data_IF_118039689478
#
_entry.id   IF_118039689478
#
_cell.length_a   1.000
_cell.length_b   1.000
_cell.length_c   1.000
_cell.angle_alpha   90.00
_cell.angle_beta   90.00
_cell.angle_gamma   90.00
#
_symmetry.space_group_name_H-M   'P 1'
#
loop_
_entity.id
_entity.type
_entity.pdbx_description
1 polymer ?
#
# COMPACT_ATOMS: atom_id res chain seq x y z
N UNK A 1 -9.45 6.70 -8.50
CA UNK A 1 -9.52 7.27 -7.75
C UNK A 1 -8.41 9.05 -7.99
N UNK A 2 -9.43 10.00 -8.20
CA UNK A 2 -8.34 10.69 -8.48
C UNK A 2 -7.59 11.53 -7.25
N UNK A 3 -6.31 11.94 -7.57
CA UNK A 3 -5.72 12.79 -6.86
C UNK A 3 -5.15 14.78 -7.25
N UNK A 4 -5.86 15.51 -6.39
CA UNK A 4 -5.83 16.58 -6.59
C UNK A 4 -4.16 17.68 -6.43
N UNK A 5 -3.51 17.75 -7.19
CA UNK A 5 -2.40 19.07 -7.00
C UNK A 5 -2.31 19.51 -5.48
N UNK A 6 -3.58 19.51 -4.59
CA UNK A 6 -4.19 20.83 -3.45
C UNK A 6 -3.40 19.37 -2.38
N UNK A 7 -4.30 18.46 -2.89
CA UNK A 7 -4.05 17.02 -1.55
C UNK A 7 -2.62 16.42 -1.35
N UNK A 8 -2.02 16.39 -3.01
CA UNK A 8 -0.47 15.90 -2.98
C UNK A 8 0.38 17.11 -2.07
N UNK A 9 0.14 18.70 -2.53
CA UNK A 9 1.14 19.82 -1.70
C UNK A 9 1.50 19.48 -0.22
N UNK A 10 -0.37 19.11 0.41
CA UNK A 10 -0.56 19.36 1.64
C UNK A 10 -0.24 18.27 2.44
N UNK A 11 0.05 17.09 1.90
CA UNK A 11 0.31 15.49 2.40
C UNK A 11 1.93 15.15 2.40
N UNK A 12 2.37 15.88 1.38
CA UNK A 12 3.93 16.06 1.56
C UNK A 12 4.56 17.02 1.78
N UNK A 13 4.34 18.46 2.51
CA UNK A 13 4.50 19.76 2.79
C UNK A 13 5.34 20.54 1.59
N UNK A 14 4.71 20.42 0.33
CA UNK A 14 5.41 21.28 -0.29
C UNK A 14 4.79 22.51 -0.57
N UNK A 15 5.60 23.41 -0.63
CA UNK A 15 4.96 25.00 -0.60
C UNK A 15 5.05 25.38 -2.34
N UNK A 16 3.91 26.03 -2.05
CA UNK A 16 3.40 26.97 -3.83
C UNK A 16 4.62 27.94 -3.47
N UNK A 17 4.99 27.93 -4.72
CA UNK A 17 5.47 29.03 -5.21
C UNK A 17 4.63 30.38 -5.67
N UNK A 18 3.78 29.68 -6.70
CA UNK A 18 3.10 30.16 -7.39
C UNK A 18 1.52 29.15 -7.87
N UNK A 19 0.51 29.56 -7.62
CA UNK A 19 -0.94 28.79 -7.82
C UNK A 19 -1.97 29.71 -7.85
N UNK A 20 -3.15 29.14 -8.41
CA UNK A 20 -4.24 29.48 -7.84
C UNK A 20 -5.21 28.53 -7.41
N UNK A 21 -6.32 28.94 -7.30
CA UNK A 21 -7.34 27.76 -6.57
C UNK A 21 -7.79 27.19 -7.78
N UNK A 22 -7.70 27.22 -8.75
CA UNK A 22 -7.81 26.60 -10.03
C UNK A 22 -6.86 25.43 -10.47
N UNK A 23 -5.66 26.51 -10.42
CA UNK A 23 -4.70 25.15 -10.68
C UNK A 23 -4.18 24.73 -9.11
N UNK A 24 -4.33 24.50 -8.23
CA UNK A 24 -4.76 23.60 -7.75
C UNK A 24 -5.48 22.24 -7.46
N UNK A 25 -6.77 22.53 -8.38
CA UNK A 25 -7.66 21.78 -8.95
C UNK A 25 -7.51 20.57 -9.41
N UNK A 26 -6.49 20.92 -10.63
CA UNK A 26 -5.62 19.58 -11.55
C UNK A 26 -5.85 18.66 -10.91
N UNK A 27 -6.21 17.73 -11.61
CA UNK A 27 -6.18 16.11 -11.58
C UNK A 27 -4.28 15.99 -12.14
N UNK A 28 -4.17 14.70 -11.00
CA UNK A 28 -2.94 14.14 -11.10
C UNK A 28 -3.65 12.50 -11.91
N UNK A 29 -3.24 11.92 -12.73
CA UNK A 29 -3.41 10.79 -13.49
C UNK A 29 -2.38 9.48 -13.60
N UNK A 30 -1.31 10.17 -13.07
CA UNK A 30 -0.11 9.11 -13.23
C UNK A 30 0.51 9.38 -12.16
N UNK A 31 1.12 7.75 -11.19
CA UNK A 31 2.68 8.17 -10.74
C UNK A 31 4.02 8.39 -11.44
N UNK A 32 3.84 8.34 -12.55
CA UNK A 32 5.11 8.58 -13.01
C UNK A 32 5.16 10.10 -13.22
N UNK A 33 6.34 10.76 -12.61
CA UNK A 33 7.40 11.32 -12.33
C UNK A 33 8.51 11.87 -13.60
N UNK A 34 8.07 13.33 -14.51
CA UNK A 34 9.22 13.36 -15.06
C UNK A 34 9.95 14.19 -14.92
N UNK A 35 11.76 14.31 -15.30
CA UNK A 35 12.57 14.92 -14.74
C UNK A 35 12.83 15.49 -16.48
N UNK A 36 13.00 16.39 -16.74
CA UNK A 36 13.08 16.71 -17.80
C UNK A 36 14.94 17.11 -18.29
N UNK A 37 14.93 16.21 -19.29
CA UNK A 37 15.89 16.40 -19.96
C UNK A 37 16.31 16.85 -21.59
N UNK A 38 16.08 16.08 -22.01
CA UNK A 38 16.06 16.20 -23.65
C UNK A 38 15.22 17.64 -24.01
N UNK A 39 14.11 17.65 -23.27
CA UNK A 39 13.44 18.56 -23.74
C UNK A 39 13.72 19.73 -23.08
N UNK A 40 14.69 20.11 -22.56
CA UNK A 40 15.31 21.30 -22.21
C UNK A 40 16.27 21.75 -24.00
N UNK A 41 16.31 20.78 -24.39
CA UNK A 41 17.50 21.34 -25.59
C UNK A 41 16.41 21.19 -26.84
N UNK A 42 15.18 20.87 -26.85
CA UNK A 42 14.30 21.27 -27.82
C UNK A 42 13.54 20.03 -28.24
N UNK A 43 14.14 18.64 -27.84
CA UNK A 43 13.72 17.60 -28.52
C UNK A 43 12.36 17.10 -27.80
N UNK A 44 11.46 16.91 -28.20
CA UNK A 44 9.86 16.51 -27.11
C UNK A 44 9.27 15.42 -27.89
N UNK A 45 9.75 14.30 -28.60
CA UNK A 45 9.80 13.58 -29.12
C UNK A 45 9.68 12.06 -27.70
N UNK A 46 8.10 11.83 -27.60
CA UNK A 46 7.95 11.36 -26.28
C UNK A 46 7.60 11.81 -25.11
N UNK A 47 7.79 13.13 -25.14
CA UNK A 47 7.58 14.25 -24.09
C UNK A 47 6.31 13.82 -23.03
N UNK A 48 5.78 13.67 -21.95
CA UNK A 48 4.49 13.10 -21.53
C UNK A 48 4.30 14.50 -20.35
N UNK A 49 3.77 15.31 -20.87
CA UNK A 49 3.03 16.78 -20.40
C UNK A 49 2.53 16.33 -19.03
N UNK A 50 1.55 15.05 -18.98
CA UNK A 50 0.74 15.19 -18.19
C UNK A 50 1.30 14.28 -16.87
N UNK A 51 2.30 14.38 -16.79
CA UNK A 51 2.79 13.92 -15.71
C UNK A 51 3.24 15.17 -14.77
N UNK A 52 3.43 14.99 -13.59
CA UNK A 52 4.13 16.17 -12.83
C UNK A 52 5.96 16.29 -13.09
N UNK A 53 6.32 17.41 -12.90
CA UNK A 53 7.53 17.91 -13.82
C UNK A 53 8.25 18.07 -12.59
N UNK A 54 9.11 17.44 -12.39
CA UNK A 54 10.13 17.63 -11.16
C UNK A 54 11.57 18.16 -11.65
N UNK A 55 12.09 19.31 -11.16
CA UNK A 55 13.09 19.70 -11.72
C UNK A 55 14.10 19.80 -9.89
N UNK A 56 15.71 19.16 -10.42
CA UNK A 56 16.46 18.97 -9.67
C UNK A 56 17.71 20.01 -9.88
N UNK A 57 18.76 19.76 -9.53
CA UNK A 57 20.31 20.97 -9.63
C UNK A 57 20.69 20.56 -10.81
N UNK A 58 20.63 19.56 -11.79
CA UNK A 58 20.95 19.48 -13.02
C UNK A 58 20.15 20.24 -14.33
N UNK A 59 18.94 20.14 -14.25
CA UNK A 59 17.97 20.42 -14.88
C UNK A 59 17.93 22.11 -14.64
N UNK A 60 17.94 22.44 -12.88
CA UNK A 60 18.17 23.89 -13.06
C UNK A 60 19.44 24.48 -13.51
N UNK A 61 20.53 24.16 -12.95
CA UNK A 61 21.93 24.16 -13.40
C UNK A 61 21.87 24.80 -15.31
N UNK A 62 21.15 23.90 -15.90
CA UNK A 62 21.23 23.70 -17.20
C UNK A 62 20.29 24.99 -17.71
N UNK A 63 19.51 25.49 -17.20
CA UNK A 63 18.53 26.64 -17.57
C UNK A 63 19.30 27.51 -17.34
N UNK A 64 20.12 27.80 -16.21
CA UNK A 64 20.94 28.70 -15.46
C UNK A 64 21.44 29.48 -16.16
N UNK A 65 22.61 28.62 -17.23
CA UNK A 65 23.41 28.30 -17.95
C UNK A 65 23.30 29.27 -19.37
N UNK A 66 21.37 28.66 -19.71
CA UNK A 66 21.04 29.84 -20.80
C UNK A 66 20.48 31.11 -20.62
N UNK A 67 20.70 31.49 -21.52
CA UNK A 67 20.22 33.39 -21.07
C UNK A 67 18.91 33.37 -20.96
N UNK A 68 18.24 34.75 -20.94
CA UNK A 68 16.99 34.90 -20.25
C UNK A 68 15.70 33.85 -21.45
N UNK A 69 16.36 35.17 -22.69
CA UNK A 69 15.01 34.79 -23.60
C UNK A 69 15.20 33.02 -24.19
N UNK A 70 16.12 32.21 -24.50
CA UNK A 70 16.36 31.08 -24.76
C UNK A 70 15.66 30.17 -23.46
N UNK A 71 15.87 31.07 -22.06
CA UNK A 71 15.53 29.85 -21.02
C UNK A 71 13.75 30.16 -21.18
N UNK A 72 13.34 31.38 -21.72
CA UNK A 72 11.79 31.44 -21.50
C UNK A 72 11.37 30.85 -22.63
N UNK A 73 11.86 30.93 -23.84
CA UNK A 73 11.45 30.01 -24.82
C UNK A 73 11.31 28.44 -24.77
N UNK A 74 12.09 27.77 -23.62
CA UNK A 74 12.15 26.32 -23.55
C UNK A 74 11.33 26.35 -22.55
N UNK A 75 11.10 26.75 -21.66
CA UNK A 75 10.15 26.96 -20.30
C UNK A 75 8.65 26.87 -21.09
N UNK A 76 8.54 27.56 -22.07
CA UNK A 76 7.57 27.94 -22.79
C UNK A 76 7.08 26.92 -23.66
N UNK A 77 7.93 26.15 -24.47
CA UNK A 77 7.37 24.85 -24.96
C UNK A 77 7.30 23.41 -24.19
N UNK A 78 7.93 23.08 -23.12
CA UNK A 78 7.69 22.50 -21.88
C UNK A 78 6.37 22.84 -21.01
N UNK A 79 6.34 23.43 -21.07
CA UNK A 79 4.82 23.92 -20.09
C UNK A 79 3.63 23.55 -20.58
N UNK A 80 2.95 22.77 -20.63
CA UNK A 80 1.86 22.55 -21.48
C UNK A 80 0.91 22.39 -20.50
N UNK A 81 -0.66 22.65 -20.91
CA UNK A 81 -1.80 22.90 -20.16
C UNK A 81 -1.92 21.68 -19.52
N UNK A 82 -1.57 20.48 -20.21
CA UNK A 82 -2.24 19.12 -19.42
C UNK A 82 -0.93 18.97 -18.20
N UNK A 83 -0.21 19.56 -18.34
CA UNK A 83 1.04 19.68 -16.62
C UNK A 83 0.08 20.18 -15.59
N UNK A 84 0.23 19.08 -14.41
CA UNK A 84 -0.58 19.61 -13.61
C UNK A 84 0.17 20.44 -12.79
N UNK A 85 1.81 20.19 -12.23
CA UNK A 85 2.04 21.16 -11.68
C UNK A 85 3.73 20.76 -11.72
N UNK A 86 4.38 21.80 -11.64
CA UNK A 86 5.94 22.07 -11.69
C UNK A 86 6.46 22.27 -9.99
N UNK A 87 7.42 20.91 -9.88
CA UNK A 87 8.15 20.97 -8.34
C UNK A 87 9.82 21.05 -8.50
N UNK A 88 10.27 22.12 -7.94
CA UNK A 88 11.67 22.64 -7.79
C UNK A 88 12.32 22.27 -6.77
N UNK A 89 13.22 20.98 -6.25
CA UNK A 89 13.61 20.51 -5.15
C UNK A 89 15.09 20.80 -4.85
N UNK A 90 15.30 20.97 -3.70
CA UNK A 90 16.40 21.13 -3.10
C UNK A 90 16.57 22.92 -2.68
N UNK A 91 14.91 23.07 -2.63
CA UNK A 91 14.61 24.69 -2.15
C UNK A 91 15.43 26.04 -3.47
N UNK A 92 15.75 24.87 -4.61
CA UNK A 92 16.43 26.18 -5.93
C UNK A 92 15.61 27.09 -5.93
N UNK A 93 16.32 28.30 -6.48
CA UNK A 93 15.91 29.57 -6.67
C UNK A 93 15.08 29.07 -8.16
N UNK A 94 13.87 29.64 -8.06
CA UNK A 94 12.93 29.75 -9.06
C UNK A 94 13.21 31.07 -9.98
N UNK A 95 13.75 31.14 -11.66
CA UNK A 95 13.79 32.28 -12.21
C UNK A 95 12.50 32.79 -12.78
N UNK A 96 12.49 34.00 -12.90
CA UNK A 96 11.66 34.96 -13.49
C UNK A 96 11.02 34.33 -14.67
N UNK A 97 11.40 34.15 -15.64
CA UNK A 97 11.35 33.21 -16.74
C UNK A 97 10.63 31.82 -16.22
N UNK A 98 10.68 31.43 -15.61
CA UNK A 98 9.76 30.12 -15.35
C UNK A 98 8.26 30.76 -14.54
N UNK A 99 8.63 32.17 -13.69
CA UNK A 99 7.30 31.93 -13.31
C UNK A 99 6.23 33.27 -14.58
N UNK A 100 6.55 33.63 -15.48
CA UNK A 100 6.56 34.29 -16.72
C UNK A 100 5.49 32.96 -17.58
N UNK A 101 6.22 31.79 -17.63
CA UNK A 101 6.38 30.78 -18.90
C UNK A 101 5.06 30.08 -17.66
N UNK A 102 5.24 29.65 -16.14
CA UNK A 102 3.93 29.22 -15.84
C UNK A 102 2.21 29.90 -15.47
N UNK A 103 2.65 30.92 -15.46
CA UNK A 103 1.56 32.26 -15.83
C UNK A 103 0.85 32.28 -16.92
N UNK A 104 1.03 32.25 -18.15
CA UNK A 104 1.12 32.27 -19.52
C UNK A 104 0.41 31.31 -19.62
N UNK A 105 0.66 29.81 -19.37
CA UNK A 105 0.21 28.58 -19.63
C UNK A 105 -0.86 27.75 -18.47
N UNK A 106 -0.79 28.64 -17.40
CA UNK A 106 -1.94 28.52 -16.30
C UNK A 106 -1.31 27.19 -15.33
N UNK A 107 0.52 26.91 -14.97
CA UNK A 107 0.63 25.73 -14.15
C UNK A 107 1.02 26.64 -12.96
N UNK A 108 0.64 25.36 -11.81
CA UNK A 108 1.41 25.95 -10.23
C UNK A 108 2.88 25.38 -10.69
N UNK A 109 4.03 26.29 -10.08
CA UNK A 109 4.97 25.79 -9.66
C UNK A 109 4.91 26.02 -7.83
N UNK A 110 6.16 24.77 -7.53
CA UNK A 110 6.17 24.34 -6.35
C UNK A 110 7.55 24.20 -6.21
N UNK A 111 7.65 24.38 -5.08
CA UNK A 111 9.64 24.26 -4.42
C UNK A 111 9.41 23.50 -3.08
N UNK A 112 10.10 22.55 -3.10
CA UNK A 112 10.73 21.69 -2.24
C UNK A 112 11.96 21.42 -1.65
N UNK A 113 12.55 21.73 -0.23
CA UNK A 113 13.38 21.59 0.07
C UNK A 113 14.12 20.41 0.21
N UNK A 114 12.88 19.18 -0.27
CA UNK A 114 14.03 17.77 -0.64
C UNK A 114 14.51 17.25 -1.16
N UNK A 115 15.84 16.21 -1.27
CA UNK A 115 16.71 16.06 -2.56
C UNK A 115 16.09 15.30 -3.35
N UNK A 116 16.45 15.67 -4.44
CA UNK A 116 15.33 15.42 -5.82
C UNK A 116 15.34 13.78 -5.80
N UNK A 117 16.17 13.14 -5.94
CA UNK A 117 15.58 11.56 -5.92
C UNK A 117 14.74 10.76 -4.32
N UNK A 118 14.63 11.38 -3.51
CA UNK A 118 13.79 11.26 -2.70
C UNK A 118 12.74 12.14 -2.92
N UNK A 119 12.68 13.05 -3.46
CA UNK A 119 11.43 13.65 -3.19
C UNK A 119 10.57 12.85 -4.90
N UNK A 120 11.47 12.57 -5.62
CA UNK A 120 10.46 12.29 -6.38
C UNK A 120 9.76 10.62 -6.05
N UNK A 121 11.05 9.64 -5.03
CA UNK A 121 10.52 8.09 -4.37
C UNK A 121 9.17 8.36 -3.39
N UNK A 122 9.12 9.56 -2.81
CA UNK A 122 8.17 10.30 -1.94
C UNK A 122 6.90 10.45 -3.17
N UNK A 123 7.12 11.35 -4.17
CA UNK A 123 5.67 11.49 -4.98
C UNK A 123 5.43 10.28 -5.68
N UNK A 124 5.96 9.36 -6.13
CA UNK A 124 5.42 8.29 -7.08
C UNK A 124 5.45 7.29 -5.72
N UNK A 125 5.39 7.42 -4.92
CA UNK A 125 4.96 6.22 -3.84
C UNK A 125 3.87 6.54 -2.90
N UNK A 126 3.76 8.16 -3.03
CA UNK A 126 2.59 8.57 -2.67
C UNK A 126 1.28 8.06 -3.48
N UNK A 127 1.50 8.80 -4.79
CA UNK A 127 0.84 8.47 -5.88
C UNK A 127 0.64 7.45 -6.41
N UNK A 128 1.20 6.04 -6.03
CA UNK A 128 1.01 4.99 -6.73
C UNK A 128 -0.32 4.49 -5.86
N UNK A 129 0.31 4.65 -3.83
CA UNK A 129 -0.92 4.06 -3.35
C UNK A 129 -2.15 5.22 -3.48
N UNK A 130 -2.12 6.06 -3.77
CA UNK A 130 -3.54 6.91 -3.81
C UNK A 130 -4.26 6.62 -5.42
N UNK A 131 -3.65 6.28 -6.63
CA UNK A 131 -3.98 5.91 -7.88
C UNK A 131 -4.43 4.76 -7.72
N UNK A 132 -3.66 3.37 -7.18
CA UNK A 132 -4.02 2.21 -7.07
C UNK A 132 -5.62 1.95 -7.67
N UNK A 133 -6.04 0.81 -8.40
CA UNK A 133 -7.35 0.69 -8.72
C UNK A 133 -7.67 -0.25 -7.20
N UNK A 134 -8.81 0.47 -6.28
CA UNK A 134 -9.06 -0.08 -4.88
C UNK A 134 -10.26 -1.60 -5.44
N UNK A 135 -10.29 -2.49 -4.75
CA UNK A 135 -11.39 -3.49 -5.16
C UNK A 135 -11.65 -4.27 -3.60
N UNK A 136 -12.95 -4.36 -3.09
CA UNK A 136 -13.44 -4.46 -1.88
C UNK A 136 -13.09 -6.26 -1.87
N UNK A 137 -12.89 -7.06 -0.61
CA UNK A 137 -13.15 -8.22 -0.03
C UNK A 137 -13.84 -8.50 0.81
N UNK A 138 -14.80 -8.92 1.30
CA UNK A 138 -15.32 -9.51 2.73
C UNK A 138 -14.58 -10.66 3.29
N UNK A 139 -14.53 -9.85 4.68
CA UNK A 139 -13.90 -10.44 5.34
C UNK A 139 -13.18 -9.51 6.90
N UNK A 140 -12.15 -9.48 8.04
CA UNK A 140 -11.80 -9.28 8.97
C UNK A 140 -10.23 -9.03 8.77
N UNK A 141 -9.89 -7.75 8.32
CA UNK A 141 -8.16 -7.86 8.21
C UNK A 141 -7.72 -7.25 9.81
N UNK A 142 -6.59 -8.23 10.04
CA UNK A 142 -5.76 -7.88 11.47
C UNK A 142 -4.72 -7.53 11.00
N UNK A 143 -3.83 -7.07 12.03
CA UNK A 143 -2.75 -6.70 12.39
C UNK A 143 -1.95 -7.71 12.99
N UNK A 144 -1.05 -9.09 12.90
CA UNK A 144 -1.09 -9.67 14.21
C UNK A 144 0.30 -9.80 14.01
N UNK A 145 0.88 -9.09 14.95
CA UNK A 145 2.24 -9.31 15.52
C UNK A 145 3.05 -8.73 14.57
N UNK A 146 2.64 -7.40 14.19
CA UNK A 146 2.75 -6.80 12.40
C UNK A 146 2.75 -7.21 11.29
N UNK A 147 2.19 -8.61 11.34
CA UNK A 147 1.41 -9.17 9.93
C UNK A 147 0.26 -8.88 9.40
N UNK A 148 -0.21 -8.30 8.80
CA UNK A 148 -2.05 -8.53 8.18
C UNK A 148 -1.98 -9.55 7.61
N UNK A 149 -2.89 -10.10 8.30
CA UNK A 149 -3.85 -11.47 8.31
C UNK A 149 -5.22 -11.29 7.50
N UNK A 150 -5.78 -11.27 6.50
CA UNK A 150 -6.85 -11.41 6.08
C UNK A 150 -8.00 -12.63 6.28
N UNK A 151 -8.50 -12.56 7.46
CA UNK A 151 -9.77 -13.56 8.01
C UNK A 151 -10.97 -13.81 6.86
N UNK A 152 -10.89 -14.54 6.28
CA UNK A 152 -12.04 -14.89 5.25
C UNK A 152 -13.18 -15.94 5.75
N UNK A 153 -14.56 -16.38 5.22
CA UNK A 153 -15.11 -17.66 5.55
C UNK A 153 -16.45 -16.94 5.34
N UNK A 154 -17.41 -18.35 5.33
CA UNK A 154 -18.84 -17.47 5.35
C UNK A 154 -19.78 -16.91 6.20
N UNK A 155 -20.70 -16.08 5.52
CA UNK A 155 -21.11 -14.98 6.68
C UNK A 155 -21.52 -16.04 7.82
N UNK A 156 -21.42 -15.45 9.07
CA UNK A 156 -21.48 -16.01 9.98
C UNK A 156 -20.61 -17.55 10.98
N UNK A 157 -19.57 -17.83 10.54
CA UNK A 157 -18.78 -18.57 11.11
C UNK A 157 -17.73 -18.02 12.02
N UNK A 158 -18.04 -16.95 12.54
CA UNK A 158 -17.39 -15.82 13.54
C UNK A 158 -16.37 -15.25 13.00
N UNK A 159 -16.15 -14.35 12.33
CA UNK A 159 -14.70 -13.62 11.92
C UNK A 159 -14.84 -12.57 12.85
N UNK A 160 -15.88 -11.79 12.85
CA UNK A 160 -15.43 -10.76 13.75
C UNK A 160 -15.63 -10.79 15.17
N UNK A 161 -15.87 -12.02 15.66
CA UNK A 161 -15.90 -12.23 16.69
C UNK A 161 -14.49 -12.96 17.32
N UNK A 162 -13.90 -13.71 16.41
CA UNK A 162 -12.65 -13.63 16.37
C UNK A 162 -11.39 -12.74 15.83
N UNK A 163 -11.77 -11.59 15.40
CA UNK A 163 -11.19 -10.53 15.20
C UNK A 163 -10.83 -9.61 16.64
N UNK A 164 -12.20 -9.62 17.54
CA UNK A 164 -12.33 -8.93 18.93
C UNK A 164 -11.62 -9.75 19.59
N UNK A 165 -11.96 -11.10 19.97
CA UNK A 165 -10.58 -11.63 20.33
C UNK A 165 -9.25 -11.59 20.31
N UNK A 166 -8.78 -11.84 19.03
CA UNK A 166 -7.92 -11.22 18.65
C UNK A 166 -7.33 -9.77 19.35
N UNK A 167 -8.18 -8.73 19.05
CA UNK A 167 -7.86 -7.20 19.76
C UNK A 167 -7.43 -7.37 21.53
N UNK A 168 -8.39 -8.62 21.88
CA UNK A 168 -8.40 -8.66 23.60
C UNK A 168 -6.69 -9.23 24.12
N UNK A 169 -6.53 -9.94 22.73
CA UNK A 169 -5.23 -10.10 22.71
C UNK A 169 -3.86 -9.39 22.86
N UNK A 170 -4.45 -8.35 22.29
CA UNK A 170 -3.09 -7.57 21.97
C UNK A 170 -2.72 -7.15 20.81
N UNK A 171 -3.77 -7.79 19.27
CA UNK A 171 -3.58 -7.71 18.19
C UNK A 171 -4.42 -6.00 17.76
N UNK A 172 -4.12 -5.68 16.73
CA UNK A 172 -4.63 -4.43 16.01
C UNK A 172 -5.93 -4.44 15.26
N UNK A 173 -7.22 -4.10 15.05
CA UNK A 173 -7.85 -3.90 14.11
C UNK A 173 -7.53 -3.26 13.05
N UNK A 174 -7.45 -3.96 11.67
CA UNK A 174 -7.54 -2.84 10.35
C UNK A 174 -8.89 -2.40 10.04
N UNK A 175 -9.60 -4.14 9.42
CA UNK A 175 -10.84 -3.33 8.87
C UNK A 175 -11.89 -4.67 9.47
N UNK A 176 -13.09 -4.77 9.17
CA UNK A 176 -13.83 -5.44 9.46
C UNK A 176 -15.14 -5.06 8.45
N UNK A 177 -15.60 -6.73 8.36
CA UNK A 177 -16.57 -6.48 6.90
C UNK A 177 -16.38 -6.74 5.50
N UNK A 178 -16.13 -5.06 5.68
CA UNK A 178 -15.12 -4.92 3.70
C UNK A 178 -14.18 -4.57 4.53
N UNK A 179 -13.06 -4.84 2.99
CA UNK A 179 -11.72 -4.43 3.17
C UNK A 179 -11.62 -4.21 2.14
N UNK A 180 -11.43 -2.52 1.91
CA UNK A 180 -10.69 -2.03 0.52
C UNK A 180 -9.53 -2.42 0.76
N UNK A 181 -8.99 -3.63 -1.02
CA UNK A 181 -7.19 -3.85 -1.16
C UNK A 181 -7.59 -3.21 -2.38
N UNK A 182 -5.57 -2.62 -2.50
CA UNK A 182 -5.17 -2.62 -3.71
C UNK A 182 -3.79 -2.89 -3.83
N UNK A 183 -2.83 -3.31 -4.54
CA UNK A 183 -1.90 -3.83 -5.03
C UNK A 183 -1.18 -2.29 -5.01
N UNK A 184 -0.02 -2.31 -4.17
CA UNK A 184 1.05 -1.12 -4.25
C UNK A 184 2.09 -1.24 -5.00
N UNK A 185 2.22 -2.22 -5.35
CA UNK A 185 3.16 -2.99 -6.36
C UNK A 185 3.07 -4.29 -7.00
N UNK A 186 3.55 -4.45 -7.89
CA UNK A 186 3.22 -6.00 -8.50
C UNK A 186 3.74 -7.05 -7.59
N UNK A 187 3.82 -6.98 -6.53
CA UNK A 187 3.80 -8.19 -5.48
C UNK A 187 3.40 -7.62 -3.99
N UNK A 188 2.96 -6.36 -3.71
CA UNK A 188 2.38 -6.21 -2.47
C UNK A 188 1.18 -5.72 -2.45
N UNK A 189 0.19 -6.08 -1.85
CA UNK A 189 -1.12 -6.24 -1.85
C UNK A 189 -1.23 -5.44 -0.25
N UNK A 190 -2.12 -4.39 -0.50
CA UNK A 190 -2.20 -3.60 1.12
C UNK A 190 -3.66 -3.45 1.18
N UNK A 191 -4.44 -3.19 2.35
CA UNK A 191 -5.83 -3.54 3.00
C UNK A 191 -6.02 -2.42 3.62
N UNK A 192 -6.91 -1.42 3.96
CA UNK A 192 -7.40 -0.37 4.51
C UNK A 192 -9.33 -0.54 4.70
N UNK A 193 -9.65 -0.36 5.83
CA UNK A 193 -11.32 -0.50 6.05
C UNK A 193 -11.73 0.95 5.10
N UNK A 194 -13.19 0.40 4.74
CA UNK A 194 -13.98 1.34 4.34
C UNK A 194 -14.18 2.87 4.94
N UNK A 195 -13.95 3.98 4.03
CA UNK A 195 -14.19 5.33 5.42
C UNK A 195 -15.05 5.06 6.66
N UNK A 196 -16.29 4.71 5.97
CA UNK A 196 -17.45 4.50 6.53
C UNK A 196 -17.65 3.36 8.64
N UNK A 197 -16.43 2.55 7.52
CA UNK A 197 -16.52 1.27 8.49
C UNK A 197 -15.20 1.65 9.33
N UNK A 198 -14.59 2.60 9.56
CA UNK A 198 -12.71 2.58 10.25
C UNK A 198 -13.56 2.62 11.91
N UNK A 199 -12.40 1.67 11.99
CA UNK A 199 -12.39 1.40 13.69
C UNK A 199 -13.45 0.17 14.32
N UNK A 200 -14.40 0.28 13.00
CA UNK A 200 -16.32 -0.21 13.74
C UNK A 200 -15.90 -1.93 13.65
N UNK A 201 -16.62 -2.49 14.39
CA UNK A 201 -16.49 -4.01 14.38
C UNK A 201 -18.04 -4.34 14.84
N UNK A 202 -18.73 -4.96 13.62
CA UNK A 202 -19.91 -5.91 14.00
C UNK A 202 -20.26 -7.18 14.75
N UNK A 203 -20.88 -7.03 15.89
CA UNK A 203 -20.83 -8.56 16.67
C UNK A 203 -22.37 -8.34 17.15
N UNK A 204 -22.61 -9.65 16.80
CA UNK A 204 -23.94 -10.59 16.61
C UNK A 204 -24.16 -10.18 18.11
N UNK A 205 -25.71 -9.87 18.21
CA UNK A 205 -26.61 -9.87 19.37
C UNK A 205 -25.74 -8.61 20.04
N UNK A 206 -24.94 -7.93 19.92
CA UNK A 206 -24.26 -6.35 20.44
C UNK A 206 -24.80 -5.72 19.62
N UNK A 207 -24.12 -5.67 18.28
CA UNK A 207 -24.58 -4.68 17.49
C UNK A 207 -23.18 -3.72 16.93
N UNK A 208 -22.69 -2.63 16.58
CA UNK A 208 -21.86 -2.05 16.19
C UNK A 208 -21.10 -1.57 17.02
N UNK A 209 -19.58 -1.93 17.80
CA UNK A 209 -18.95 -1.04 18.39
C UNK A 209 -17.73 -0.36 17.91
N UNK A 210 -17.16 0.17 18.75
CA UNK A 210 -15.58 1.17 17.74
C UNK A 210 -14.73 0.56 19.22
N UNK A 211 -13.99 -0.26 18.36
CA UNK A 211 -12.95 -0.93 18.88
C UNK A 211 -11.74 0.90 19.30
N UNK A 212 -11.53 1.50 18.68
CA UNK A 212 -10.72 2.46 18.88
C UNK A 212 -10.76 3.15 20.59
N UNK A 213 -12.30 3.37 20.60
CA UNK A 213 -13.22 4.27 21.75
C UNK A 213 -13.09 3.40 22.97
N UNK A 214 -13.35 1.77 23.08
CA UNK A 214 -13.76 0.96 23.92
C UNK A 214 -11.91 -0.04 24.24
N UNK A 215 -10.78 0.13 23.44
CA UNK A 215 -9.63 -0.73 23.56
C UNK A 215 -8.52 0.08 23.09
N UNK A 216 -8.83 1.39 23.32
CA UNK A 216 -7.77 2.76 22.88
C UNK A 216 -6.95 2.54 21.50
N UNK A 217 -6.09 3.73 21.54
CA UNK A 217 -5.68 4.31 19.81
C UNK A 217 -4.90 2.82 19.61
N UNK A 218 -3.93 1.76 20.47
CA UNK A 218 -3.40 0.92 19.76
C UNK A 218 -4.22 -0.49 19.40
N UNK A 219 -5.16 -0.06 19.72
CA UNK A 219 -6.00 -1.57 19.27
C UNK A 219 -6.22 -1.49 17.63
N UNK A 220 -6.02 -0.36 17.16
CA UNK A 220 -6.16 -0.56 15.51
C UNK A 220 -5.64 0.02 14.65
N UNK A 221 -5.64 -0.18 13.20
CA UNK A 221 -3.97 0.56 12.76
C UNK A 221 -5.24 0.65 11.31
N UNK A 222 -4.90 1.94 10.79
CA UNK A 222 -5.32 2.56 9.15
C UNK A 222 -5.28 1.59 8.28
N UNK A 223 -4.17 0.99 7.80
CA UNK A 223 -4.04 0.06 7.28
C UNK A 223 -2.46 -1.13 7.13
N UNK A 224 -2.53 -2.06 6.57
CA UNK A 224 -1.62 -3.18 6.68
C UNK A 224 -1.14 -4.07 5.17
N UNK A 225 -0.17 -4.32 4.30
CA UNK A 225 0.33 -5.38 4.26
C UNK A 225 -0.64 -6.97 4.09
N UNK A 226 -1.51 -6.84 3.03
CA UNK A 226 -1.50 -8.56 3.10
C UNK A 226 -0.71 -9.76 3.23
N UNK A 227 -0.32 -10.40 4.01
CA UNK A 227 0.88 -11.41 3.91
C UNK A 227 0.34 -12.95 3.69
N UNK A 228 -1.06 -13.11 4.44
CA UNK A 228 -1.26 -13.96 4.93
C UNK A 228 -3.11 -14.27 4.57
N UNK A 229 -3.73 -14.97 4.52
CA UNK A 229 -5.42 -15.33 4.20
C UNK A 229 -5.45 -16.59 4.98
N UNK A 230 -6.51 -16.39 5.87
CA UNK A 230 -7.06 -17.30 6.77
C UNK A 230 -8.17 -17.37 6.32
N UNK A 231 -8.63 -19.17 5.60
CA UNK A 231 -10.29 -19.39 4.95
C UNK A 231 -10.65 -20.34 6.75
N UNK A 232 -11.77 -19.25 6.89
CA UNK A 232 -12.86 -20.09 7.94
C UNK A 232 -13.70 -20.97 7.43
N UNK A 233 -13.53 -22.28 7.63
CA UNK A 233 -14.77 -23.07 7.31
C UNK A 233 -15.21 -24.09 7.93
N UNK A 234 -16.55 -24.23 8.08
CA UNK A 234 -17.04 -25.36 8.71
C UNK A 234 -16.40 -26.88 8.82
N UNK A 235 -16.36 -27.51 10.06
CA UNK A 235 -15.88 -28.73 10.39
C UNK A 235 -16.79 -29.51 9.83
N UNK A 236 -16.54 -30.25 8.85
CA UNK A 236 -17.24 -31.73 8.25
C UNK A 236 -16.76 -32.97 8.39
N UNK A 237 -17.27 -33.87 9.36
CA UNK A 237 -16.73 -35.43 9.88
C UNK A 237 -16.37 -35.85 8.54
N UNK A 238 -15.29 -36.63 7.99
CA UNK A 238 -14.82 -37.07 7.09
C UNK A 238 -13.87 -36.21 6.12
N UNK A 239 -14.09 -34.98 6.09
CA UNK A 239 -12.79 -34.25 5.65
C UNK A 239 -11.61 -34.21 5.85
N UNK A 240 -10.60 -34.98 5.35
CA UNK A 240 -9.35 -34.58 5.43
C UNK A 240 -9.08 -33.41 5.28
N UNK A 241 -8.82 -32.59 6.52
CA UNK A 241 -7.85 -31.13 6.80
C UNK A 241 -6.04 -31.16 6.57
N UNK A 242 -5.31 -30.83 5.64
CA UNK A 242 -3.66 -30.61 5.86
C UNK A 242 -3.52 -30.27 7.21
N UNK A 243 -2.81 -31.25 7.90
CA UNK A 243 -2.54 -31.50 9.32
C UNK A 243 -0.99 -30.44 9.48
N UNK A 244 -0.23 -30.52 8.75
CA UNK A 244 1.12 -30.36 8.30
C UNK A 244 1.09 -28.62 7.86
N UNK A 245 0.17 -28.03 7.16
CA UNK A 245 0.57 -26.69 6.34
C UNK A 245 1.00 -26.98 5.05
N UNK A 246 1.39 -27.62 4.27
CA UNK A 246 1.98 -28.09 3.39
C UNK A 246 0.93 -27.72 1.94
N UNK A 247 0.00 -27.27 2.11
CA UNK A 247 -0.86 -27.52 0.87
C UNK A 247 -0.65 -26.37 -0.10
N UNK A 248 0.62 -25.21 -0.07
CA UNK A 248 0.56 -24.28 -0.52
C UNK A 248 -0.14 -23.49 -1.15
N UNK A 249 -1.22 -23.49 -0.65
CA UNK A 249 -2.57 -22.75 -1.40
C UNK A 249 -2.64 -21.23 -1.17
N UNK A 250 -2.86 -20.65 -2.34
CA UNK A 250 -3.06 -19.24 -2.82
C UNK A 250 -4.07 -18.97 -2.70
N UNK A 251 -4.41 -17.63 -2.82
CA UNK A 251 -5.36 -16.99 -2.94
C UNK A 251 -5.38 -15.58 -3.97
N UNK A 252 -5.94 -15.39 -5.23
CA UNK A 252 -5.65 -13.94 -5.69
C UNK A 252 -6.66 -13.36 -5.53
N UNK A 253 -5.84 -11.87 -5.19
CA UNK A 253 -6.74 -10.54 -4.74
C UNK A 253 -6.08 -9.99 -5.70
N UNK A 254 -6.15 -9.03 -6.57
CA UNK A 254 -6.49 -7.57 -7.42
C UNK A 254 -4.99 -7.82 -8.43
N UNK A 255 -5.14 -9.06 -8.44
CA UNK A 255 -3.60 -9.87 -9.44
C UNK A 255 -2.36 -10.10 -9.03
N UNK A 256 -2.82 -10.10 -6.99
CA UNK A 256 -1.73 -10.65 -6.21
C UNK A 256 -1.53 -11.98 -5.91
N UNK A 257 -1.16 -13.06 -5.34
CA UNK A 257 -1.16 -13.72 -4.73
C UNK A 257 0.01 -13.76 -3.72
N UNK A 258 -1.70 -14.53 -2.73
CA UNK A 258 -1.35 -14.65 -1.14
C UNK A 258 -1.77 -15.98 -0.84
N UNK A 259 -0.42 -16.41 0.02
CA UNK A 259 -0.41 -17.60 0.67
C UNK A 259 -1.53 -17.86 1.77
N UNK A 260 -2.38 -18.90 1.87
CA UNK A 260 -4.11 -19.16 2.40
C UNK A 260 -3.95 -20.36 2.76
N UNK A 261 -4.35 -20.22 4.55
CA UNK A 261 -4.38 -21.36 4.86
C UNK A 261 -5.99 -21.68 5.84
N UNK A 262 -6.43 -22.76 5.52
CA UNK A 262 -8.03 -23.80 5.77
C UNK A 262 -7.71 -23.79 6.55
N UNK A 263 -9.22 -23.21 8.24
CA UNK A 263 -8.84 -23.17 9.28
C UNK A 263 -10.36 -23.85 9.76
N UNK A 264 -10.43 -25.34 9.62
CA UNK A 264 -11.71 -25.73 10.13
C UNK A 264 -12.14 -24.95 11.64
N UNK A 265 -13.34 -24.40 11.72
CA UNK A 265 -14.48 -23.87 12.73
C UNK A 265 -14.71 -25.29 13.50
N UNK A 266 -14.66 -25.42 14.99
CA UNK A 266 -15.26 -26.56 15.62
C UNK A 266 -15.25 -25.85 16.76
N UNK A 267 -16.78 -26.08 17.68
CA UNK A 267 -17.43 -25.86 18.67
C UNK A 267 -15.89 -26.21 19.60
N UNK A 268 -15.94 -25.16 20.89
CA UNK A 268 -14.84 -25.51 21.62
C UNK A 268 -13.24 -25.36 20.88
N UNK A 269 -13.07 -25.26 19.95
CA UNK A 269 -11.80 -24.78 19.58
C UNK A 269 -11.64 -23.18 19.53
N UNK A 270 -10.90 -23.03 20.30
CA UNK A 270 -9.95 -21.40 20.11
C UNK A 270 -9.48 -21.06 18.98
N UNK A 271 -10.38 -19.98 17.96
CA UNK A 271 -9.93 -19.99 16.65
C UNK A 271 -8.81 -19.01 16.63
N UNK A 272 -8.80 -18.21 17.77
CA UNK A 272 -8.02 -16.67 17.56
C UNK A 272 -6.97 -17.39 17.73
N UNK A 273 -6.25 -18.55 19.15
CA UNK A 273 -4.85 -19.05 19.27
C UNK A 273 -3.93 -19.88 17.83
N UNK A 274 -5.19 -20.48 17.24
CA UNK A 274 -4.82 -21.25 16.02
C UNK A 274 -4.84 -20.01 14.57
N UNK A 275 -5.25 -19.09 14.69
CA UNK A 275 -4.77 -17.65 13.79
C UNK A 275 -3.25 -17.32 14.25
N UNK A 276 -3.02 -17.45 15.77
CA UNK A 276 -1.86 -16.58 15.91
C UNK A 276 -0.69 -17.46 15.47
N UNK A 277 -0.96 -18.95 16.11
CA UNK A 277 0.21 -19.71 15.82
C UNK A 277 0.55 -20.01 14.27
N UNK A 278 -0.75 -20.07 13.42
CA UNK A 278 -0.79 -20.14 12.08
C UNK A 278 0.75 -18.69 11.23
N UNK A 279 0.11 -17.17 11.93
CA UNK A 279 0.87 -16.19 11.82
C UNK A 279 2.13 -16.20 11.63
N UNK A 280 2.58 -16.79 13.12
CA UNK A 280 3.56 -16.86 14.00
C UNK A 280 4.31 -17.69 12.98
N UNK A 281 4.17 -19.14 12.53
CA UNK A 281 4.27 -20.46 11.74
C UNK A 281 4.88 -20.15 10.05
N UNK A 282 3.70 -18.93 9.52
CA UNK A 282 3.99 -18.52 8.51
C UNK A 282 5.14 -17.85 8.55
N UNK A 283 5.51 -16.63 9.25
CA UNK A 283 6.75 -15.83 9.91
C UNK A 283 8.00 -16.82 9.89
N UNK A 284 7.92 -17.59 10.69
CA UNK A 284 9.06 -18.26 10.96
C UNK A 284 9.65 -19.35 9.64
N UNK A 285 8.70 -19.88 8.70
CA UNK A 285 8.86 -19.89 7.26
C UNK A 285 9.78 -19.20 6.46
N UNK A 286 8.89 -17.85 6.20
CA UNK A 286 9.60 -16.82 5.58
C UNK A 286 11.51 -16.30 6.13
N UNK A 287 11.50 -16.27 7.84
CA UNK A 287 12.42 -16.46 8.36
C UNK A 287 13.73 -17.77 7.68
N UNK A 288 12.93 -18.92 7.14
CA UNK A 288 13.97 -19.73 6.68
C UNK A 288 13.68 -20.80 7.45
N UNK A 289 12.76 -20.88 8.83
CA UNK A 289 12.21 -22.23 9.36
C UNK A 289 11.75 -22.46 9.23
N UNK A 290 11.24 -24.22 8.62
CA UNK A 290 10.21 -24.91 8.33
C UNK A 290 10.15 -25.95 8.95
N UNK A 291 9.65 -25.85 10.67
CA UNK A 291 9.07 -26.78 11.10
C UNK A 291 8.78 -28.06 10.78
N UNK A 292 8.38 -28.13 9.53
CA UNK A 292 7.43 -29.51 9.04
C UNK A 292 8.93 -30.21 8.34
N UNK A 293 9.49 -29.13 7.64
CA UNK A 293 10.61 -30.03 6.73
C UNK A 293 11.68 -30.70 7.62
N UNK A 294 11.44 -30.03 8.89
CA UNK A 294 12.58 -30.49 9.86
C UNK A 294 12.02 -31.80 10.81
N UNK A 295 11.14 -31.87 10.77
CA UNK A 295 10.24 -32.82 11.28
C UNK A 295 10.84 -33.78 10.13
N UNK A 296 10.18 -33.85 8.94
CA UNK A 296 10.29 -34.80 7.73
C UNK A 296 12.03 -35.13 7.63
N UNK A 297 12.91 -34.50 8.08
CA UNK A 297 14.41 -35.00 7.88
C UNK A 297 14.55 -36.04 9.04
N UNK A 298 14.06 -35.26 10.43
CA UNK A 298 14.43 -36.16 11.49
C UNK A 298 13.69 -38.01 11.48
N UNK A 299 12.40 -37.42 10.86
CA UNK A 299 11.30 -39.36 10.77
C UNK A 299 12.17 -39.78 9.34
N UNK A 300 12.87 -38.77 8.22
CA UNK A 300 13.41 -40.35 7.79
C UNK A 300 14.77 -40.55 8.37
N UNK A 301 15.62 -40.01 8.66
CA UNK A 301 16.95 -39.98 9.35
C UNK A 301 16.19 -41.61 10.44
N UNK A 302 15.47 -41.27 11.48
CA UNK A 302 15.03 -42.37 12.00
C UNK A 302 14.35 -44.01 11.31
N UNK A 303 13.72 -43.84 10.20
CA UNK A 303 13.51 -44.64 9.34
C UNK A 303 14.53 -45.56 9.21
N UNK A 304 15.36 -44.69 8.46
CA UNK A 304 17.09 -45.17 7.86
C UNK A 304 17.56 -46.09 8.75
N UNK A 305 17.88 -45.24 10.15
CA UNK A 305 18.23 -46.24 11.39
C UNK A 305 17.60 -47.44 12.05
N UNK A 306 16.79 -47.42 11.46
CA UNK A 306 15.75 -49.25 12.13
C UNK A 306 15.80 -49.74 10.98
N UNK A 307 16.16 -49.47 9.80
CA UNK A 307 16.72 -49.92 9.01
C UNK A 307 17.98 -50.95 8.92
N UNK A 308 18.92 -50.06 9.02
CA UNK A 308 20.35 -51.03 9.28
C UNK A 308 20.41 -51.56 10.25
N UNK A 309 19.70 -51.04 11.59
CA UNK A 309 19.61 -52.36 12.89
C UNK A 309 18.40 -53.46 13.13
N UNK A 310 17.92 -53.99 11.69
CA UNK A 310 17.06 -54.88 11.46
C UNK A 310 16.91 -55.97 10.36
#
# INVERSE_FOLDING_TARGET
MTVYVKELLENLRIECAYSTEELLQKEITTSDITRPGLEMTGYFDYYSPERIQLMGMKEWSYLMAMTAHNRYQVLSQMFQPETPVIIVARGLEIPEEMYRAAKEKKIAICRSKTATSRLSGELSSYLDSRLAQRTSVHGVLMDIYGMGVLIQGDSGIGKSETGLELVKRGHRLVADDRVDVFAKDDVTLWGEPAEILRHLLEIRGVGIIDIMSLYGASAVKDSSEVQLAVYLENYETGKVFDRLGNSGDTIEIAGISIPQIRIPVKTGRNISVVIEAAAMNYRAKQMGYDATKIFEERLGNLIEQNREEG
#
